data_IF_702034110295
#
_entry.id   IF_702034110295
#
_cell.length_a   1.000
_cell.length_b   1.000
_cell.length_c   1.000
_cell.angle_alpha   90.00
_cell.angle_beta   90.00
_cell.angle_gamma   90.00
#
_symmetry.space_group_name_H-M   'P 1'
#
loop_
_entity.id
_entity.type
_entity.pdbx_description
1 polymer ?
#
# COMPACT_ATOMS: atom_id res chain seq x y z
N UNK A 1 12.41 8.22 -63.29
CA UNK A 1 11.18 7.02 -63.05
C UNK A 1 11.03 6.33 -62.62
N UNK A 2 10.91 6.24 -61.02
CA UNK A 2 10.54 5.38 -59.55
C UNK A 2 11.44 5.62 -58.85
N UNK A 3 10.35 5.97 -57.23
CA UNK A 3 10.89 6.43 -56.23
C UNK A 3 10.40 4.49 -55.60
N UNK A 4 11.65 3.71 -54.74
CA UNK A 4 11.20 3.59 -53.83
C UNK A 4 12.17 3.71 -52.46
N UNK A 5 11.58 3.62 -51.70
CA UNK A 5 11.37 4.14 -50.64
C UNK A 5 12.04 2.92 -50.22
N UNK A 6 12.93 2.54 -49.31
CA UNK A 6 13.10 1.27 -48.04
C UNK A 6 13.70 2.02 -46.53
N UNK A 7 13.09 2.11 -45.89
CA UNK A 7 13.47 2.37 -44.63
C UNK A 7 14.19 0.92 -43.94
N UNK A 8 15.32 1.44 -43.44
CA UNK A 8 15.75 -0.18 -42.47
C UNK A 8 16.52 0.33 -41.19
N UNK A 9 16.06 1.33 -40.14
CA UNK A 9 15.98 1.45 -38.68
C UNK A 9 15.97 -0.35 -38.29
N UNK A 10 16.79 -0.85 -38.30
CA UNK A 10 16.97 -2.00 -37.06
C UNK A 10 17.78 -1.42 -35.86
N UNK A 11 17.00 -1.19 -35.27
CA UNK A 11 16.75 -0.79 -33.52
C UNK A 11 17.32 -2.51 -32.96
N UNK A 12 18.56 -2.26 -32.75
CA UNK A 12 19.14 -3.50 -30.92
C UNK A 12 20.36 -3.06 -30.65
N UNK A 13 19.77 -2.38 -29.52
CA UNK A 13 20.44 -2.29 -28.30
C UNK A 13 19.42 -3.41 -27.04
N UNK A 14 19.93 -4.03 -26.84
CA UNK A 14 19.38 -4.97 -25.66
C UNK A 14 20.80 -4.84 -24.82
N UNK A 15 20.74 -3.57 -23.98
CA UNK A 15 21.78 -3.86 -22.75
C UNK A 15 20.74 -4.37 -21.60
N UNK A 16 21.14 -5.79 -21.64
CA UNK A 16 20.80 -7.11 -20.77
C UNK A 16 21.18 -6.24 -19.28
N UNK A 17 20.79 -5.35 -18.43
CA UNK A 17 21.32 -5.40 -17.21
C UNK A 17 20.16 -4.85 -16.61
N UNK A 18 20.03 -5.15 -15.50
CA UNK A 18 19.57 -5.36 -14.28
C UNK A 18 18.47 -6.19 -13.48
N UNK A 19 18.51 -6.82 -12.46
CA UNK A 19 17.78 -8.06 -11.88
C UNK A 19 17.20 -7.14 -10.50
N UNK A 20 16.24 -6.30 -10.22
CA UNK A 20 16.01 -6.24 -9.23
C UNK A 20 14.58 -5.67 -9.28
N UNK A 21 13.48 -5.92 -8.79
CA UNK A 21 12.05 -5.09 -8.65
C UNK A 21 10.82 -5.54 -9.92
N UNK A 22 10.87 -6.67 -10.01
CA UNK A 22 9.35 -7.34 -10.87
C UNK A 22 8.23 -7.17 -9.70
N UNK A 23 8.44 -7.19 -9.05
CA UNK A 23 6.79 -7.11 -8.04
C UNK A 23 6.52 -5.63 -7.58
N UNK A 24 7.55 -4.60 -7.32
CA UNK A 24 6.88 -3.73 -7.17
C UNK A 24 6.28 -2.91 -8.38
N UNK A 25 7.13 -2.74 -9.20
CA UNK A 25 6.42 -2.31 -10.78
C UNK A 25 5.30 -2.70 -11.08
N UNK A 26 4.86 -4.05 -10.47
CA UNK A 26 3.22 -4.93 -10.52
C UNK A 26 2.58 -4.05 -10.11
N UNK A 27 2.29 -3.91 -8.41
CA UNK A 27 1.49 -3.18 -8.12
C UNK A 27 1.31 -1.73 -7.82
N UNK A 28 2.46 -1.32 -8.59
CA UNK A 28 1.90 0.22 -8.33
C UNK A 28 1.69 0.23 -9.77
N UNK A 29 1.64 -0.46 -10.45
CA UNK A 29 0.99 -0.23 -11.74
C UNK A 29 -0.75 -0.93 -11.97
N UNK A 30 -1.16 -1.53 -11.11
CA UNK A 30 -2.56 -2.23 -11.18
C UNK A 30 -3.11 -0.86 -10.02
N UNK A 31 -2.78 -0.52 -9.03
CA UNK A 31 -2.57 0.86 -8.27
C UNK A 31 -3.38 2.19 -9.61
N UNK A 32 -2.10 2.33 -10.20
CA UNK A 32 -2.37 3.11 -10.93
C UNK A 32 -3.34 2.95 -12.09
N UNK A 33 -3.49 1.83 -12.87
CA UNK A 33 -4.70 1.60 -13.42
C UNK A 33 -6.19 1.78 -12.48
N UNK A 34 -5.99 1.85 -11.75
CA UNK A 34 -7.44 1.88 -10.72
C UNK A 34 -7.78 3.13 -10.11
N UNK A 35 -6.51 4.22 -9.86
CA UNK A 35 -6.76 5.37 -8.65
C UNK A 35 -5.98 6.26 -9.96
N UNK A 36 -5.15 6.28 -10.98
CA UNK A 36 -4.71 7.39 -11.61
C UNK A 36 -3.67 7.95 -11.05
N UNK A 37 -3.04 6.86 -9.89
CA UNK A 37 -1.52 7.76 -9.56
C UNK A 37 -0.62 6.60 -9.41
N UNK A 38 0.55 7.06 -9.59
CA UNK A 38 2.02 5.74 -9.30
C UNK A 38 2.21 5.93 -7.91
N UNK A 39 1.69 5.67 -6.68
CA UNK A 39 2.32 5.53 -5.42
C UNK A 39 3.74 5.10 -5.31
N UNK A 40 4.80 5.72 -4.28
CA UNK A 40 5.23 4.72 -3.94
C UNK A 40 5.26 3.66 -2.86
N UNK A 41 5.28 2.15 -3.15
CA UNK A 41 5.28 0.95 -2.31
C UNK A 41 6.53 0.47 -1.35
N UNK A 42 6.63 0.70 -0.49
CA UNK A 42 7.85 0.48 0.32
C UNK A 42 8.31 -1.35 0.28
N UNK A 43 9.93 -0.71 0.01
CA UNK A 43 10.20 -2.55 0.16
C UNK A 43 10.26 -2.29 1.82
N UNK A 44 9.72 -4.19 2.15
CA UNK A 44 9.95 -4.46 3.56
C UNK A 44 10.81 -5.82 3.42
N UNK A 45 10.89 -6.11 4.88
CA UNK A 45 11.20 -7.32 5.05
C UNK A 45 9.79 -8.86 5.01
N UNK A 46 8.93 -8.17 4.65
CA UNK A 46 7.42 -8.46 4.69
C UNK A 46 6.70 -8.29 3.78
N UNK A 47 6.01 -9.60 3.01
CA UNK A 47 5.75 -9.91 1.81
C UNK A 47 4.50 -9.23 1.95
N UNK A 48 3.53 -8.09 0.39
CA UNK A 48 2.73 -8.11 0.16
C UNK A 48 1.63 -9.04 -0.30
N UNK A 49 0.41 -9.78 0.81
CA UNK A 49 -0.05 -10.34 0.53
C UNK A 49 -1.64 -10.42 -0.14
N UNK A 50 -2.02 -8.83 -0.12
CA UNK A 50 -3.41 -8.61 -0.35
C UNK A 50 -3.18 -6.76 -1.03
N UNK A 51 -4.07 -6.36 -1.70
CA UNK A 51 -4.15 -4.95 -2.60
C UNK A 51 -5.43 -5.18 -2.71
N UNK A 52 -6.30 -4.27 -1.64
CA UNK A 52 -7.74 -3.90 -1.62
C UNK A 52 -8.35 -2.78 -2.39
N UNK A 53 -8.86 -2.13 -3.54
CA UNK A 53 -9.47 -1.12 -3.79
C UNK A 53 -10.91 -0.91 -2.97
N UNK A 54 -10.61 0.42 -2.43
CA UNK A 54 -11.90 0.99 -1.76
C UNK A 54 -12.47 1.77 -2.18
N UNK A 55 -14.22 2.04 -2.46
CA UNK A 55 -14.57 3.22 -3.53
C UNK A 55 -15.53 4.06 -2.20
N UNK A 56 -15.94 4.85 -2.87
CA UNK A 56 -17.13 5.50 -1.87
C UNK A 56 -18.16 5.59 -1.71
N UNK A 57 -19.11 4.67 -0.19
CA UNK A 57 -20.24 4.16 -0.23
C UNK A 57 -21.60 5.26 -0.66
N UNK A 58 -22.42 4.78 -1.90
CA UNK A 58 -23.41 5.34 -2.34
C UNK A 58 -23.59 5.84 -3.40
N UNK A 59 -22.14 5.95 -4.37
CA UNK A 59 -22.17 6.20 -5.66
C UNK A 59 -22.22 4.91 -6.68
N UNK A 60 -22.91 5.17 -7.78
CA UNK A 60 -23.66 4.27 -8.37
C UNK A 60 -22.69 3.51 -9.33
N UNK A 61 -21.64 4.94 -9.55
CA UNK A 61 -20.49 5.02 -10.37
C UNK A 61 -19.21 4.19 -10.31
N UNK A 62 -18.72 4.21 -8.55
CA UNK A 62 -17.64 3.46 -7.65
C UNK A 62 -16.53 3.98 -8.51
N UNK A 63 -16.57 5.33 -7.98
CA UNK A 63 -15.37 6.00 -7.70
C UNK A 63 -14.06 5.67 -6.97
N UNK A 64 -12.73 4.96 -7.06
CA UNK A 64 -12.06 4.57 -6.09
C UNK A 64 -11.69 5.79 -5.79
N UNK A 65 -11.82 5.19 -3.80
CA UNK A 65 -11.34 6.21 -2.91
C UNK A 65 -10.29 5.69 -2.16
N UNK A 66 -9.51 4.73 -2.34
CA UNK A 66 -8.46 4.38 -1.86
C UNK A 66 -8.16 3.35 -2.46
N UNK A 67 -6.63 3.02 -1.95
CA UNK A 67 -6.04 1.19 -2.04
C UNK A 67 -6.02 0.73 -0.86
N UNK A 68 -5.88 -0.24 0.07
CA UNK A 68 -4.67 -0.66 0.81
C UNK A 68 -3.79 -1.97 0.57
N UNK A 69 -2.80 -1.78 0.84
CA UNK A 69 -1.95 -2.95 0.40
C UNK A 69 -1.25 -3.32 1.72
N UNK A 70 -1.16 -4.78 1.96
CA UNK A 70 -0.93 -5.36 3.18
C UNK A 70 -0.04 -6.02 3.49
N UNK A 71 0.88 -6.42 3.97
CA UNK A 71 1.62 -7.00 4.23
C UNK A 71 2.18 -8.08 5.18
N UNK A 72 2.53 -9.59 5.46
CA UNK A 72 2.79 -10.33 6.32
C UNK A 72 3.86 -10.93 6.28
N UNK A 73 3.57 -11.10 7.70
CA UNK A 73 5.28 -11.70 7.92
C UNK A 73 6.04 -13.19 7.02
N UNK A 74 4.95 -14.16 6.97
CA UNK A 74 5.40 -15.18 5.98
C UNK A 74 4.16 -16.05 5.43
N UNK A 75 3.84 -15.47 4.12
CA UNK A 75 2.46 -15.79 3.37
C UNK A 75 2.87 -16.90 2.72
N UNK A 76 4.02 -18.44 3.34
CA UNK A 76 4.31 -19.67 2.52
C UNK A 76 3.59 -20.11 4.27
N UNK A 77 3.71 -19.81 4.97
CA UNK A 77 3.05 -20.09 6.45
C UNK A 77 1.65 -19.82 7.04
N UNK A 78 0.50 -19.32 6.35
CA UNK A 78 -0.56 -19.02 5.99
C UNK A 78 -1.25 -19.39 4.95
N UNK A 79 -2.71 -20.01 5.21
CA UNK A 79 -3.46 -20.21 3.98
C UNK A 79 -4.22 -19.33 3.60
N UNK A 80 -4.57 -19.31 2.52
CA UNK A 80 -5.97 -18.15 1.72
C UNK A 80 -7.01 -18.86 2.87
N UNK A 81 -8.01 -17.70 2.74
CA UNK A 81 -9.26 -18.31 3.16
C UNK A 81 -9.99 -18.97 1.78
N UNK A 82 -11.56 -20.13 2.04
CA UNK A 82 -11.88 -20.38 0.84
C UNK A 82 -12.45 -19.93 0.03
N UNK A 83 -13.33 -19.80 -0.57
CA UNK A 83 -14.76 -19.42 -1.18
C UNK A 83 -15.44 -18.98 -0.72
N UNK A 84 -15.66 -20.32 -0.37
CA UNK A 84 -17.06 -19.80 0.94
C UNK A 84 -17.02 -18.27 1.87
N UNK A 85 -16.08 -18.11 2.65
CA UNK A 85 -15.30 -17.01 3.37
C UNK A 85 -15.05 -15.70 2.61
N UNK A 86 -14.65 -15.58 1.35
CA UNK A 86 -14.07 -14.92 0.17
C UNK A 86 -15.91 -14.54 0.00
N UNK A 87 -16.40 -14.86 -0.41
CA UNK A 87 -17.61 -14.59 -1.02
C UNK A 87 -18.52 -13.70 0.33
N UNK A 88 -18.39 -14.57 1.45
CA UNK A 88 -18.73 -13.96 3.11
C UNK A 88 -18.05 -12.53 3.74
N UNK A 89 -16.99 -12.68 2.64
CA UNK A 89 -16.40 -11.23 2.91
C UNK A 89 -16.54 -10.00 2.05
N UNK A 90 -17.31 -10.13 0.60
CA UNK A 90 -17.53 -9.57 -0.14
C UNK A 90 -18.92 -8.89 -0.41
N UNK A 91 -19.70 -10.03 0.54
CA UNK A 91 -21.39 -9.55 0.85
C UNK A 91 -20.86 -8.62 1.74
N UNK A 92 -20.35 -8.92 2.55
CA UNK A 92 -20.10 -8.04 4.05
C UNK A 92 -18.96 -6.46 3.59
N UNK A 93 -18.30 -6.48 2.47
CA UNK A 93 -17.47 -5.52 2.30
C UNK A 93 -18.12 -5.31 0.77
N UNK A 94 -19.21 -4.43 0.55
CA UNK A 94 -19.29 -4.51 -0.51
C UNK A 94 -19.24 -3.09 -1.44
N UNK A 95 -18.10 -2.22 -0.65
CA UNK A 95 -17.64 -1.09 -1.64
C UNK A 95 -16.02 -1.12 -1.54
N UNK A 96 -14.84 -3.20 -0.79
CA UNK A 96 -14.31 -3.35 -1.30
C UNK A 96 -13.97 -4.24 -2.23
N UNK A 97 -12.94 -4.47 -3.60
CA UNK A 97 -12.57 -5.17 -4.43
C UNK A 97 -11.09 -5.50 -4.24
N UNK A 98 -10.93 -6.85 -4.15
CA UNK A 98 -9.43 -7.77 -3.90
C UNK A 98 -8.98 -7.31 -5.97
N UNK A 99 -8.02 -6.40 -5.62
CA UNK A 99 -7.48 -6.60 -6.65
C UNK A 99 -5.82 -7.00 -6.85
N UNK A 100 -5.44 -7.37 -6.32
CA UNK A 100 -4.02 -8.44 -6.10
C UNK A 100 -4.20 -9.49 -4.98
N UNK A 101 -3.53 -10.94 -5.08
CA UNK A 101 -3.20 -11.45 -4.23
C UNK A 101 -4.50 -12.40 -3.33
N UNK A 102 -4.46 -12.85 -2.33
CA UNK A 102 -5.80 -13.81 -1.87
C UNK A 102 -5.85 -12.96 -0.39
N UNK A 103 -6.93 -13.57 0.36
CA UNK A 103 -7.76 -13.29 1.57
C UNK A 103 -6.94 -13.66 2.50
N UNK A 104 -6.78 -13.62 3.87
CA UNK A 104 -5.94 -14.57 4.60
C UNK A 104 -6.95 -14.43 5.80
N UNK A 105 -6.70 -14.81 7.20
CA UNK A 105 -7.18 -14.88 8.47
C UNK A 105 -6.41 -14.12 9.71
N UNK A 106 -5.21 -14.27 8.97
CA UNK A 106 -4.21 -13.59 9.82
C UNK A 106 -4.19 -12.36 9.81
N UNK A 107 -4.16 -11.35 10.92
CA UNK A 107 -3.69 -9.86 11.00
C UNK A 107 -2.64 -9.28 9.72
N UNK A 108 -2.55 -8.76 8.99
CA UNK A 108 -1.29 -7.83 8.28
C UNK A 108 -0.76 -7.22 9.35
N UNK A 109 0.59 -7.13 9.29
CA UNK A 109 2.11 -6.87 9.82
C UNK A 109 2.02 -5.13 9.56
N UNK A 110 1.42 -4.72 8.27
CA UNK A 110 1.37 -3.75 7.83
C UNK A 110 0.30 -3.15 7.13
N UNK A 111 -0.36 -2.18 7.47
CA UNK A 111 -1.53 -1.82 6.33
C UNK A 111 -1.30 -0.72 5.78
N UNK A 112 -0.87 -0.06 4.82
CA UNK A 112 -0.59 1.00 4.08
C UNK A 112 -2.12 0.94 2.79
N UNK A 113 -2.64 2.22 3.38
CA UNK A 113 -3.86 3.21 2.83
C UNK A 113 -3.64 4.13 2.19
N UNK A 114 -3.54 4.21 0.87
CA UNK A 114 -3.05 5.38 -0.01
C UNK A 114 -4.49 5.42 -0.45
N UNK A 115 -4.53 7.10 -0.64
CA UNK A 115 -5.47 8.26 -0.83
C UNK A 115 -5.20 9.04 -2.10
N UNK A 116 -6.05 9.56 -2.96
CA UNK A 116 -5.92 10.15 -4.23
C UNK A 116 -6.06 11.82 -3.35
N UNK A 117 -5.04 12.83 -3.91
CA UNK A 117 -5.64 14.05 -3.73
C UNK A 117 -5.33 14.39 -2.44
N UNK A 118 -4.54 13.07 -1.61
CA UNK A 118 -4.23 13.57 0.01
C UNK A 118 -4.85 13.44 0.55
N UNK A 119 -6.47 13.30 0.35
CA UNK A 119 -7.91 12.78 1.35
C UNK A 119 -7.55 11.88 2.15
N UNK A 120 -6.78 12.22 3.30
CA UNK A 120 -6.73 11.47 4.52
C UNK A 120 -7.28 12.51 5.64
N UNK A 121 -8.06 11.78 6.67
CA UNK A 121 -8.68 12.49 7.94
C UNK A 121 -7.88 12.91 8.57
N UNK A 122 -7.93 13.38 9.64
CA UNK A 122 -6.85 13.35 10.97
C UNK A 122 -7.12 12.19 11.84
N UNK A 123 -5.97 11.93 12.30
CA UNK A 123 -5.92 10.63 13.59
C UNK A 123 -6.33 11.43 14.81
N UNK A 124 -7.40 11.07 15.42
CA UNK A 124 -7.62 11.01 16.84
C UNK A 124 -6.76 10.66 17.68
N UNK A 125 -6.81 11.94 18.85
CA UNK A 125 -5.11 12.17 19.75
C UNK A 125 -4.10 11.57 19.39
N UNK A 126 -3.51 12.20 18.03
CA UNK A 126 -1.99 11.99 17.30
C UNK A 126 -1.74 12.87 17.52
N UNK A 127 -0.04 12.82 18.06
CA UNK A 127 0.92 14.25 18.14
C UNK A 127 1.55 14.11 16.84
N UNK A 128 1.95 15.31 16.23
CA UNK A 128 2.70 15.67 15.08
C UNK A 128 3.97 15.52 14.99
N UNK A 129 4.93 15.13 14.57
CA UNK A 129 6.09 14.64 15.04
C UNK A 129 7.18 14.92 13.70
N UNK A 130 8.26 14.80 13.14
CA UNK A 130 8.77 15.61 12.04
C UNK A 130 9.46 14.15 12.03
N UNK A 131 9.57 13.72 10.98
CA UNK A 131 10.20 12.12 10.12
C UNK A 131 11.07 13.15 8.79
N UNK A 132 12.49 12.72 8.32
CA UNK A 132 13.20 12.88 7.03
C UNK A 132 12.62 14.18 6.67
N UNK A 133 12.46 15.41 7.99
CA UNK A 133 12.16 16.54 7.50
C UNK A 133 10.57 17.19 7.04
N UNK A 134 9.72 16.12 7.35
CA UNK A 134 8.40 16.25 6.66
C UNK A 134 7.83 15.93 8.04
N UNK A 135 6.29 16.74 8.26
CA UNK A 135 5.55 17.04 9.73
C UNK A 135 4.53 15.78 9.31
N UNK A 136 4.52 14.55 10.28
CA UNK A 136 3.75 14.04 10.36
C UNK A 136 2.43 13.58 11.19
N UNK A 137 1.16 13.52 11.27
CA UNK A 137 0.69 12.87 12.49
C UNK A 137 0.99 11.47 12.58
N UNK A 138 1.15 11.04 13.66
CA UNK A 138 1.72 10.06 14.75
C UNK A 138 0.82 9.51 16.51
N UNK A 139 0.56 7.97 15.90
CA UNK A 139 -0.25 7.44 17.69
C UNK A 139 0.49 6.33 17.80
N UNK A 140 0.70 6.17 18.90
CA UNK A 140 1.32 4.95 19.41
C UNK A 140 0.15 4.52 20.60
N UNK A 141 -0.22 2.73 20.24
CA UNK A 141 -1.29 2.10 21.31
C UNK A 141 -0.33 1.20 21.45
N UNK A 142 -0.23 1.28 22.93
CA UNK A 142 0.57 0.05 23.56
C UNK A 142 -0.88 -0.90 23.78
N UNK A 143 0.14 -2.49 23.81
CA UNK A 143 -0.54 -3.52 23.71
C UNK A 143 -1.49 -3.70 24.79
N UNK A 144 -3.18 -4.20 24.94
CA UNK A 144 -4.08 -4.17 26.29
C UNK A 144 -4.33 -2.69 26.26
N UNK A 145 -4.28 -1.70 25.69
CA UNK A 145 -4.73 -0.18 26.21
C UNK A 145 -6.25 -0.46 25.54
N UNK A 146 -6.14 -0.62 24.42
CA UNK A 146 -8.09 -0.37 23.93
C UNK A 146 -8.30 -2.01 23.30
N UNK A 147 -7.85 -3.13 24.15
CA UNK A 147 -8.28 -4.71 23.63
C UNK A 147 -7.44 -4.92 22.86
N UNK A 148 -6.12 -4.13 21.91
CA UNK A 148 -5.37 -4.76 21.18
C UNK A 148 -4.38 -6.22 22.09
N UNK A 149 -3.96 -7.32 21.19
CA UNK A 149 -3.01 -8.15 21.38
C UNK A 149 -1.68 -8.39 20.84
N UNK A 150 -1.22 -6.78 20.56
CA UNK A 150 -0.19 -6.03 19.98
C UNK A 150 -0.23 -4.73 20.26
N UNK A 151 1.39 -4.47 20.25
CA UNK A 151 1.64 -3.02 20.27
C UNK A 151 1.48 -2.31 18.57
N UNK A 152 1.03 -1.05 18.36
CA UNK A 152 0.43 -0.86 17.08
C UNK A 152 1.18 0.76 16.73
N UNK A 153 1.50 1.25 15.90
CA UNK A 153 1.40 2.56 15.51
C UNK A 153 0.97 2.56 14.33
N UNK A 154 0.17 4.16 14.51
CA UNK A 154 -0.51 4.74 13.15
C UNK A 154 -0.18 6.15 12.87
N UNK A 155 0.44 6.36 11.52
CA UNK A 155 1.07 7.20 11.10
C UNK A 155 0.27 7.72 9.86
N UNK A 156 -0.39 9.56 9.67
CA UNK A 156 -0.81 10.12 8.42
C UNK A 156 0.16 11.05 7.91
N UNK A 157 0.61 10.95 7.05
CA UNK A 157 1.42 11.46 5.85
C UNK A 157 0.67 12.35 4.67
N UNK A 158 0.62 13.57 5.00
CA UNK A 158 -0.04 14.36 4.08
C UNK A 158 1.02 14.85 2.81
N UNK A 159 0.98 14.45 1.21
CA UNK A 159 1.76 14.65 -0.24
C UNK A 159 0.59 15.79 -0.90
N UNK A 160 1.18 16.41 -1.35
CA UNK A 160 0.80 17.60 -2.53
C UNK A 160 -0.72 16.76 -3.60
N UNK A 161 -0.85 15.44 -4.30
CA UNK A 161 -1.04 14.43 -5.01
C UNK A 161 -1.70 13.26 -4.38
N UNK A 162 -1.34 12.53 -3.11
CA UNK A 162 -1.46 11.45 -2.16
C UNK A 162 -1.30 11.90 -0.62
N UNK A 163 -1.83 10.98 -0.25
CA UNK A 163 -1.98 10.89 1.16
C UNK A 163 -1.67 9.07 1.88
N UNK A 164 -0.77 8.79 3.07
CA UNK A 164 -0.73 7.66 3.32
C UNK A 164 -1.23 7.57 4.73
N UNK A 165 -1.57 6.84 5.29
CA UNK A 165 -2.17 6.20 6.49
C UNK A 165 -1.60 4.69 6.51
N UNK A 166 -0.54 4.61 7.40
CA UNK A 166 0.40 3.21 8.23
C UNK A 166 -0.23 2.83 9.36
N UNK A 167 -0.50 1.76 9.12
CA UNK A 167 -1.02 1.07 10.55
C UNK A 167 0.21 -0.24 10.83
N UNK A 168 1.10 -0.08 11.95
CA UNK A 168 2.01 -0.96 11.84
C UNK A 168 2.13 -2.16 13.29
N UNK A 169 1.55 -2.90 13.40
CA UNK A 169 0.95 -3.80 14.34
C UNK A 169 2.11 -5.25 14.31
N UNK A 170 3.04 -4.96 15.16
CA UNK A 170 3.76 -6.44 15.26
C UNK A 170 3.87 -6.24 16.69
N UNK A 171 4.71 -7.77 17.74
CA UNK A 171 5.04 -7.84 18.26
C UNK A 171 6.81 -7.26 18.65
N UNK A 172 7.29 -6.24 18.80
CA UNK A 172 8.52 -5.63 19.02
C UNK A 172 9.04 -5.06 19.63
N UNK A 173 10.32 -4.65 20.12
CA UNK A 173 10.44 -3.69 21.36
C UNK A 173 10.84 -2.58 20.42
N UNK A 174 11.18 -2.62 19.34
CA UNK A 174 11.92 -1.61 18.24
C UNK A 174 10.62 -1.00 17.34
N UNK A 175 9.02 -1.40 17.42
CA UNK A 175 8.26 -1.29 16.38
C UNK A 175 8.14 0.28 16.28
N UNK A 176 8.55 1.40 17.12
CA UNK A 176 8.48 2.75 16.84
C UNK A 176 9.80 3.13 15.93
N UNK A 177 10.85 2.61 16.03
CA UNK A 177 12.01 2.76 15.18
C UNK A 177 11.60 2.60 13.95
N UNK A 178 11.66 0.68 13.55
CA UNK A 178 10.61 0.49 12.56
C UNK A 178 9.48 1.21 11.78
N UNK A 179 8.82 1.68 12.64
CA UNK A 179 7.67 2.43 11.52
C UNK A 179 8.05 3.75 11.00
N UNK A 180 8.81 4.61 12.24
CA UNK A 180 9.83 5.79 11.43
C UNK A 180 10.89 5.37 10.22
N UNK A 181 11.21 4.40 10.16
CA UNK A 181 12.17 3.96 9.37
C UNK A 181 11.15 3.65 7.87
N UNK A 182 10.13 2.92 7.77
CA UNK A 182 9.08 2.88 7.04
C UNK A 182 8.59 4.20 6.71
N UNK A 183 8.14 5.23 7.56
CA UNK A 183 7.18 6.52 7.16
C UNK A 183 8.60 7.41 6.56
N UNK A 184 9.52 7.29 6.73
CA UNK A 184 11.41 8.03 6.12
C UNK A 184 11.34 7.69 4.26
N UNK A 185 11.55 6.12 4.39
CA UNK A 185 11.57 5.59 3.27
C UNK A 185 10.42 5.84 2.31
N UNK A 186 9.07 6.10 2.71
CA UNK A 186 7.73 6.75 1.69
C UNK A 186 8.15 8.47 1.66
N UNK A 187 8.40 9.05 2.59
CA UNK A 187 8.71 10.29 2.17
C UNK A 187 10.04 10.59 1.34
N UNK A 188 10.82 10.04 1.45
CA UNK A 188 11.90 10.27 0.68
C UNK A 188 11.56 10.19 -0.48
N UNK A 189 11.09 8.98 -1.16
CA UNK A 189 10.26 8.88 -2.43
C UNK A 189 9.23 9.60 -2.93
N UNK A 190 8.39 10.30 -2.52
CA UNK A 190 7.85 10.94 -2.24
C UNK A 190 7.34 12.78 -2.53
N UNK A 191 8.97 13.24 -2.02
CA UNK A 191 9.60 14.39 -1.77
C UNK A 191 10.00 15.20 -2.97
#
# INVERSE_FOLDING_TARGET
>A
MKKVILLLVTLSFIVAGCGSSDGDTEISGVINDHLGISPYIPETDYEIGIVILEYHPGFEDGDPRSVTVNYFEALEEIEPIDEDLKESWQESNPEGELIYGDLYMEPSVISLEIFPDGGLGELMDAETIEVAGHEIQYQFLEQGSDGRDSDTIFMNMHFDDMGYFVRYSVQSDDIEEAAKELAADIIENNS
#
